data_IF_944872323275
#
_entry.id   IF_944872323275
#
_cell.length_a   1.000
_cell.length_b   1.000
_cell.length_c   1.000
_cell.angle_alpha   90.00
_cell.angle_beta   90.00
_cell.angle_gamma   90.00
#
_symmetry.space_group_name_H-M   'P 1'
#
loop_
_entity.id
_entity.type
_entity.pdbx_description
1 polymer ?
#
# COMPACT_ATOMS: atom_id res chain seq x y z
N UNK A 1 -31.14 -39.96 12.77
CA UNK A 1 -30.48 -38.45 12.46
C UNK A 1 -30.87 -37.86 11.25
N UNK A 2 -31.51 -37.65 10.31
CA UNK A 2 -31.17 -37.38 8.71
C UNK A 2 -30.68 -36.29 8.76
N UNK A 3 -29.39 -36.07 8.06
CA UNK A 3 -28.81 -34.92 8.43
C UNK A 3 -29.41 -34.38 6.23
N UNK A 4 -29.96 -33.61 6.19
CA UNK A 4 -30.52 -33.18 5.32
C UNK A 4 -29.50 -32.52 4.32
N UNK A 5 -29.47 -33.18 3.49
CA UNK A 5 -28.21 -33.36 2.40
C UNK A 5 -28.22 -31.94 1.04
N UNK A 6 -29.36 -31.30 0.80
CA UNK A 6 -30.08 -30.00 0.16
C UNK A 6 -29.34 -28.96 0.81
N UNK A 7 -29.45 -28.61 2.12
CA UNK A 7 -28.57 -27.45 2.10
C UNK A 7 -27.53 -27.60 2.69
N UNK A 8 -26.56 -28.05 2.22
CA UNK A 8 -25.06 -28.38 2.63
C UNK A 8 -24.54 -27.24 1.44
N UNK A 9 -24.65 -27.24 0.40
CA UNK A 9 -23.94 -26.30 -0.93
C UNK A 9 -24.15 -24.84 -0.18
N UNK A 10 -26.07 -24.02 -0.54
CA UNK A 10 -25.96 -23.31 0.06
C UNK A 10 -25.52 -22.66 1.36
N UNK A 11 -25.51 -23.31 2.42
CA UNK A 11 -24.82 -22.96 3.77
C UNK A 11 -22.88 -22.72 3.36
N UNK A 12 -22.10 -24.14 2.30
CA UNK A 12 -20.88 -23.54 2.38
C UNK A 12 -20.89 -22.30 1.47
N UNK A 13 -21.45 -22.02 0.32
CA UNK A 13 -21.54 -20.67 -0.19
C UNK A 13 -22.06 -19.29 0.89
N UNK A 14 -22.82 -19.72 1.46
CA UNK A 14 -23.09 -18.76 2.32
C UNK A 14 -21.54 -18.33 3.61
N UNK A 15 -20.85 -19.51 3.62
CA UNK A 15 -19.90 -19.60 4.60
C UNK A 15 -19.05 -18.91 3.68
N UNK A 16 -18.29 -19.55 2.79
CA UNK A 16 -17.66 -18.67 1.65
C UNK A 16 -17.66 -17.28 1.01
N UNK A 17 -19.04 -16.98 0.87
CA UNK A 17 -19.49 -15.35 0.63
C UNK A 17 -19.35 -14.54 1.83
N UNK A 18 -19.14 -15.19 2.79
CA UNK A 18 -19.13 -14.25 4.32
C UNK A 18 -17.64 -14.45 4.53
N UNK A 19 -16.63 -15.38 4.55
CA UNK A 19 -15.10 -15.50 4.90
C UNK A 19 -14.58 -14.38 3.36
N UNK A 20 -15.30 -13.97 2.45
CA UNK A 20 -14.48 -13.29 1.34
C UNK A 20 -15.20 -12.03 1.68
N UNK A 21 -16.16 -11.82 2.03
CA UNK A 21 -16.51 -9.82 2.72
C UNK A 21 -15.56 -9.46 3.91
N UNK A 22 -15.68 -10.78 4.84
CA UNK A 22 -14.43 -10.51 6.17
C UNK A 22 -13.11 -10.16 5.70
N UNK A 23 -12.33 -11.00 4.92
CA UNK A 23 -11.36 -10.51 4.13
C UNK A 23 -10.81 -9.58 2.99
N UNK A 24 -12.06 -8.86 2.54
CA UNK A 24 -12.03 -7.65 1.85
C UNK A 24 -11.99 -6.43 3.12
N UNK A 25 -13.15 -6.58 3.83
CA UNK A 25 -13.32 -5.78 4.69
C UNK A 25 -11.73 -5.71 5.50
N UNK A 26 -11.30 -6.71 6.41
CA UNK A 26 -9.77 -6.29 6.40
C UNK A 26 -8.84 -6.17 5.88
N UNK A 27 -8.95 -6.42 4.26
CA UNK A 27 -7.67 -5.91 3.28
C UNK A 27 -7.90 -4.64 3.43
N UNK A 28 -9.27 -3.47 3.77
CA UNK A 28 -9.30 -2.47 3.23
C UNK A 28 -9.02 -1.44 4.52
N UNK A 29 -9.07 -1.94 6.02
CA UNK A 29 -9.60 -1.42 6.94
C UNK A 29 -8.55 -1.73 8.53
N UNK A 30 -7.48 -2.94 7.99
CA UNK A 30 -6.81 -3.43 9.18
C UNK A 30 -5.82 -2.60 9.95
N UNK A 31 -5.91 -2.02 10.88
CA UNK A 31 -5.56 -1.51 12.34
C UNK A 31 -6.09 -0.34 12.11
N UNK A 32 -7.37 0.29 11.10
CA UNK A 32 -7.86 1.83 11.31
C UNK A 32 -8.87 1.94 12.00
N UNK A 33 -8.87 2.80 12.67
CA UNK A 33 -10.43 2.98 13.66
C UNK A 33 -11.08 3.82 12.63
N UNK A 34 -12.82 3.84 12.83
CA UNK A 34 -13.87 4.83 11.81
C UNK A 34 -13.29 6.01 11.71
N UNK A 35 -12.40 6.31 12.85
CA UNK A 35 -12.72 8.25 12.92
C UNK A 35 -11.24 7.96 11.90
N UNK A 36 -9.99 7.62 11.67
CA UNK A 36 -9.06 7.47 10.37
C UNK A 36 -9.62 7.41 8.44
N UNK A 37 -10.98 6.43 9.16
CA UNK A 37 -11.23 6.35 7.55
C UNK A 37 -12.21 7.26 7.35
N UNK A 38 -12.32 8.20 7.97
CA UNK A 38 -13.22 9.34 7.76
C UNK A 38 -12.53 10.70 7.26
N UNK A 39 -11.30 10.30 8.12
CA UNK A 39 -10.21 11.62 7.76
C UNK A 39 -10.09 11.74 6.72
N UNK A 40 -9.63 13.04 6.09
CA UNK A 40 -9.30 13.64 4.96
C UNK A 40 -8.31 13.53 4.83
N UNK A 41 -6.98 12.94 4.00
CA UNK A 41 -5.86 12.94 4.54
C UNK A 41 -4.96 13.33 2.85
N UNK A 42 -3.98 13.90 2.80
CA UNK A 42 -3.03 14.46 1.79
C UNK A 42 -3.41 13.34 0.73
N UNK A 43 -3.08 13.87 -0.62
CA UNK A 43 -2.95 12.97 -1.58
C UNK A 43 -4.72 12.79 -2.07
N UNK A 44 -5.63 13.13 -1.26
CA UNK A 44 -7.59 12.71 -1.47
C UNK A 44 -7.96 13.16 -2.85
N UNK A 45 -7.44 14.25 -3.26
CA UNK A 45 -7.74 14.86 -4.29
C UNK A 45 -6.86 14.24 -5.85
N UNK A 46 -6.22 13.75 -5.84
CA UNK A 46 -4.55 13.23 -6.33
C UNK A 46 -5.73 12.30 -7.58
N UNK A 47 -6.63 11.68 -6.81
CA UNK A 47 -7.31 10.48 -7.26
C UNK A 47 -8.60 10.88 -7.15
N UNK A 48 -9.97 11.18 -8.06
CA UNK A 48 -11.38 12.19 -8.13
C UNK A 48 -11.93 11.10 -8.22
N UNK A 49 -13.00 10.83 -7.66
CA UNK A 49 -13.67 9.29 -7.32
C UNK A 49 -12.90 8.21 -7.44
N UNK A 50 -12.12 7.50 -6.22
CA UNK A 50 -11.50 6.54 -6.25
C UNK A 50 -12.42 5.12 -6.54
N UNK A 51 -12.59 4.09 -7.12
CA UNK A 51 -13.56 3.16 -6.96
C UNK A 51 -13.27 2.26 -5.55
N UNK A 52 -12.04 2.06 -5.25
CA UNK A 52 -11.34 1.59 -3.89
C UNK A 52 -10.42 2.64 -2.99
N UNK A 53 -10.55 2.42 -2.08
CA UNK A 53 -10.05 3.18 -1.14
C UNK A 53 -10.22 2.48 0.23
N UNK A 54 -8.77 1.96 0.54
CA UNK A 54 -8.09 1.28 1.71
C UNK A 54 -7.69 2.17 2.94
N UNK A 55 -7.67 1.94 3.78
CA UNK A 55 -6.76 2.62 5.19
C UNK A 55 -6.72 1.58 5.83
N UNK A 56 -4.83 1.75 6.16
CA UNK A 56 -4.58 1.15 6.91
C UNK A 56 -3.86 2.00 8.51
N UNK A 57 -4.05 1.72 9.64
CA UNK A 57 -3.28 2.48 10.77
C UNK A 57 -2.71 1.39 11.62
N UNK A 58 -1.50 1.42 12.49
CA UNK A 58 -0.44 1.20 13.16
C UNK A 58 0.12 1.99 13.93
N UNK A 59 0.32 1.40 15.16
CA UNK A 59 0.56 2.27 16.45
C UNK A 59 1.98 1.90 16.62
N UNK A 60 3.19 2.75 16.64
CA UNK A 60 4.47 2.89 16.84
C UNK A 60 5.51 3.22 18.30
N UNK A 61 6.21 2.39 18.67
CA UNK A 61 6.78 2.56 19.89
C UNK A 61 7.94 3.73 19.62
N UNK A 62 7.58 4.51 18.81
CA UNK A 62 8.49 5.71 18.43
C UNK A 62 7.80 7.17 17.82
N UNK A 63 8.43 8.03 17.54
CA UNK A 63 7.95 9.17 17.09
C UNK A 63 8.02 9.17 16.10
N UNK A 64 7.30 10.15 15.46
CA UNK A 64 7.35 10.15 14.02
C UNK A 64 8.77 11.05 13.07
N UNK A 65 9.20 11.46 13.77
CA UNK A 65 11.27 11.77 13.47
C UNK A 65 11.83 10.08 13.51
N UNK A 66 11.88 9.23 14.02
CA UNK A 66 12.37 8.56 14.25
C UNK A 66 12.16 7.66 13.28
N UNK A 67 10.18 7.39 12.75
CA UNK A 67 10.23 6.58 11.32
C UNK A 67 10.24 7.56 9.76
N UNK A 68 10.37 8.31 10.28
CA UNK A 68 10.20 9.54 8.89
C UNK A 68 12.10 9.10 8.09
N UNK A 69 12.59 8.97 8.46
CA UNK A 69 13.85 8.49 7.49
C UNK A 69 13.89 7.52 7.04
N UNK A 70 13.12 6.15 7.87
CA UNK A 70 12.32 5.25 6.94
C UNK A 70 12.21 5.31 5.67
N UNK A 71 10.66 5.78 5.85
CA UNK A 71 9.92 6.44 5.26
C UNK A 71 10.68 7.40 3.49
N UNK A 72 11.45 8.02 3.66
CA UNK A 72 12.12 8.49 2.53
C UNK A 72 13.09 7.84 1.78
N UNK A 73 13.67 6.58 2.33
CA UNK A 73 14.19 5.77 2.12
C UNK A 73 13.40 4.43 1.22
N UNK A 74 12.30 4.50 1.04
CA UNK A 74 11.45 3.32 0.46
C UNK A 74 11.73 3.59 -0.95
N UNK A 75 11.40 1.99 -1.82
CA UNK A 75 11.63 2.28 -3.39
C UNK A 75 12.55 0.75 -3.86
N UNK A 76 12.37 0.64 -5.02
CA UNK A 76 12.99 -0.96 -5.09
C UNK A 76 14.57 -0.27 -5.33
N UNK A 77 15.27 -0.79 -4.72
CA UNK A 77 17.28 -0.71 -4.91
C UNK A 77 17.37 0.98 -4.13
N UNK A 78 16.19 0.57 -3.00
CA UNK A 78 16.47 1.89 -2.08
C UNK A 78 16.35 0.87 -0.76
N UNK A 79 15.66 1.63 0.46
CA UNK A 79 15.87 0.68 1.42
C UNK A 79 14.14 -0.02 1.29
N UNK A 80 14.14 -0.39 0.27
CA UNK A 80 12.82 -1.27 -0.17
C UNK A 80 11.45 -0.63 0.22
N UNK A 81 10.27 -1.50 0.61
CA UNK A 81 9.07 -1.44 0.96
C UNK A 81 8.51 -1.95 2.32
N UNK A 82 9.25 -2.78 2.99
CA UNK A 82 9.18 -3.15 4.10
C UNK A 82 7.94 -4.15 4.40
N UNK A 83 8.01 -4.94 3.18
CA UNK A 83 6.64 -6.16 3.29
C UNK A 83 7.34 -7.12 3.67
N UNK A 84 6.42 -7.90 4.63
CA UNK A 84 7.13 -8.91 5.25
C UNK A 84 8.01 -9.98 4.41
N UNK A 85 9.30 -11.03 4.22
CA UNK A 85 9.97 -11.37 3.44
C UNK A 85 9.51 -12.72 2.42
N UNK A 86 7.92 -13.28 3.45
CA UNK A 86 7.33 -14.10 2.82
C UNK A 86 6.60 -13.47 1.58
N UNK A 87 6.43 -12.04 1.85
CA UNK A 87 5.44 -11.88 0.15
C UNK A 87 6.22 -11.66 -0.62
N UNK A 88 7.37 -10.91 -0.32
CA UNK A 88 8.31 -10.81 -1.12
C UNK A 88 8.87 -12.18 -2.09
N UNK A 89 9.03 -12.80 -1.12
CA UNK A 89 9.53 -14.36 -1.84
C UNK A 89 8.32 -14.99 -2.72
N UNK A 90 6.75 -15.11 -2.21
CA UNK A 90 6.18 -15.32 -2.86
C UNK A 90 5.73 -14.56 -4.00
N UNK A 91 5.77 -13.41 -4.55
CA UNK A 91 4.64 -12.50 -4.64
C UNK A 91 5.50 -11.34 -5.49
N UNK A 92 6.68 -11.11 -5.23
CA UNK A 92 7.62 -10.10 -6.21
C UNK A 92 9.18 -10.38 -5.68
N UNK A 93 9.87 -11.98 -6.47
CA UNK A 93 10.47 -12.81 -6.17
C UNK A 93 11.99 -11.76 -6.89
N UNK A 94 11.73 -10.93 -7.27
CA UNK A 94 12.74 -9.93 -8.27
C UNK A 94 13.41 -8.73 -6.64
N UNK A 95 12.71 -8.62 -5.76
CA UNK A 95 12.54 -8.13 -4.89
C UNK A 95 13.64 -8.29 -3.82
N UNK A 96 14.79 -7.57 -3.66
CA UNK A 96 15.77 -7.82 -2.49
C UNK A 96 15.20 -7.33 -1.45
N UNK A 97 15.75 -7.89 -0.44
CA UNK A 97 14.80 -7.99 0.93
C UNK A 97 14.96 -6.19 1.16
N UNK A 98 13.80 -5.33 1.67
CA UNK A 98 14.13 -4.54 2.57
C UNK A 98 15.47 -4.18 3.56
N UNK A 99 15.58 -3.16 3.87
CA UNK A 99 16.92 -2.56 4.18
C UNK A 99 16.55 -2.42 6.01
N UNK A 100 17.83 -2.88 6.99
CA UNK A 100 17.18 -3.16 8.10
C UNK A 100 17.89 -1.82 8.93
N UNK A 101 18.60 -1.33 8.64
CA UNK A 101 19.02 0.23 8.54
C UNK A 101 19.12 1.52 7.95
N UNK A 102 19.10 2.66 8.50
CA UNK A 102 19.19 4.14 7.42
C UNK A 102 20.62 3.73 6.74
N UNK A 103 19.95 3.80 5.19
CA UNK A 103 21.22 4.11 4.46
C UNK A 103 21.58 5.53 4.38
N UNK A 104 23.13 5.52 4.25
CA UNK A 104 23.78 6.60 4.33
C UNK A 104 23.39 7.68 3.78
N UNK A 105 23.19 7.84 2.61
CA UNK A 105 22.88 8.51 1.52
C UNK A 105 21.36 8.03 0.32
N UNK A 106 20.33 7.85 1.78
CA UNK A 106 19.06 7.78 0.42
C UNK A 106 18.37 8.45 -0.45
N UNK A 107 18.96 9.69 -0.64
CA UNK A 107 18.70 11.09 -1.19
C UNK A 107 17.42 11.48 -0.77
N UNK A 108 17.10 12.72 -0.23
CA UNK A 108 16.06 12.97 0.04
C UNK A 108 15.44 13.20 -1.06
N UNK A 109 13.98 13.01 -0.68
CA UNK A 109 12.60 12.69 -1.95
C UNK A 109 12.22 14.09 -1.96
N UNK A 110 12.40 14.82 -3.21
CA UNK A 110 11.64 16.02 -3.56
C UNK A 110 10.07 15.51 -4.58
N UNK A 111 9.63 16.64 -4.64
CA UNK A 111 8.20 16.33 -5.39
C UNK A 111 8.60 16.55 -6.61
N UNK A 112 7.94 15.62 -7.80
CA UNK A 112 8.55 14.93 -8.92
C UNK A 112 9.03 13.61 -9.16
N UNK A 113 9.94 13.33 -7.85
CA UNK A 113 11.23 12.64 -8.07
C UNK A 113 9.95 11.06 -8.27
N UNK A 114 10.92 10.28 -9.12
CA UNK A 114 10.58 9.20 -9.45
C UNK A 114 10.65 7.91 -8.62
N UNK A 115 10.42 6.96 -7.76
CA UNK A 115 10.01 5.97 -7.09
C UNK A 115 10.33 4.61 -7.61
N UNK A 116 11.38 3.88 -8.18
CA UNK A 116 11.27 2.57 -8.68
C UNK A 116 10.26 2.15 -7.39
N UNK A 117 9.49 0.68 -8.42
CA UNK A 117 8.68 -0.12 -7.95
C UNK A 117 9.09 -1.29 -8.70
N UNK A 118 10.25 -1.80 -8.43
CA UNK A 118 10.28 -3.10 -8.80
C UNK A 118 11.68 -3.05 -10.52
N UNK A 119 12.29 -3.89 -10.86
CA UNK A 119 13.32 -3.89 -11.83
C UNK A 119 12.55 -3.23 -13.21
N UNK A 120 14.10 -2.16 -13.80
CA UNK A 120 13.40 -1.12 -15.06
C UNK A 120 12.96 -1.93 -15.92
N UNK A 121 12.57 -2.88 -16.42
CA UNK A 121 11.91 -3.62 -17.22
C UNK A 121 10.57 -3.83 -17.43
N UNK A 122 10.14 -3.56 -16.10
CA UNK A 122 8.84 -3.63 -15.56
C UNK A 122 7.50 -1.89 -15.97
N UNK A 123 8.96 -1.09 -15.81
CA UNK A 123 8.57 0.34 -16.37
C UNK A 123 7.35 1.12 -14.77
N UNK A 124 8.04 0.15 -13.80
CA UNK A 124 7.37 0.53 -12.74
C UNK A 124 7.74 1.61 -11.59
N UNK A 125 6.76 2.53 -10.84
CA UNK A 125 7.31 3.57 -10.42
C UNK A 125 6.32 4.46 -9.93
N UNK A 126 6.45 5.29 -8.98
CA UNK A 126 6.08 5.90 -8.52
C UNK A 126 5.74 7.62 -8.53
N UNK A 127 5.79 8.63 -8.62
CA UNK A 127 5.86 9.88 -8.89
C UNK A 127 5.63 10.37 -7.02
N UNK A 128 6.36 10.88 -6.20
CA UNK A 128 5.96 11.74 -5.52
C UNK A 128 5.31 13.00 -5.73
N UNK A 129 3.65 13.26 -5.08
CA UNK A 129 3.12 13.85 -5.27
C UNK A 129 3.12 15.50 -4.55
N UNK A 130 3.76 14.82 -2.72
CA UNK A 130 3.57 15.75 -1.60
C UNK A 130 4.95 14.87 -0.89
N UNK A 131 5.67 16.13 -0.34
CA UNK A 131 6.47 15.41 0.95
C UNK A 131 6.58 16.49 1.91
N UNK A 132 6.40 16.10 3.06
CA UNK A 132 6.73 16.98 4.09
C UNK A 132 7.31 16.46 5.12
N UNK A 133 8.78 16.65 5.68
CA UNK A 133 9.39 15.95 6.55
C UNK A 133 8.46 15.82 7.89
N UNK A 134 8.66 14.55 8.02
CA UNK A 134 8.27 14.40 9.61
C UNK A 134 6.66 14.01 9.80
N UNK A 135 5.56 13.79 8.72
CA UNK A 135 4.40 14.90 8.74
C UNK A 135 3.74 13.80 7.69
N UNK A 136 3.77 13.46 5.93
CA UNK A 136 3.69 13.08 5.26
C UNK A 136 3.84 12.63 4.09
N UNK A 137 4.04 11.49 2.98
CA UNK A 137 4.04 11.09 2.09
C UNK A 137 3.17 10.71 1.29
N UNK A 138 3.31 11.19 -0.38
CA UNK A 138 2.16 11.32 -1.56
C UNK A 138 2.93 10.88 -2.27
N UNK A 139 2.51 10.01 -2.69
CA UNK A 139 3.24 8.96 -3.72
C UNK A 139 1.83 8.21 -4.71
N UNK A 140 1.90 8.69 -6.08
CA UNK A 140 0.92 8.32 -7.31
C UNK A 140 1.43 7.98 -8.18
N UNK A 141 0.77 6.73 -8.80
CA UNK A 141 1.13 5.83 -9.69
C UNK A 141 0.03 5.88 -11.02
N UNK A 142 0.77 5.96 -11.86
CA UNK A 142 -0.16 5.14 -13.69
C UNK A 142 0.36 4.16 -14.18
N UNK A 143 1.53 3.57 -13.65
CA UNK A 143 2.23 2.14 -14.15
C UNK A 143 2.08 0.91 -13.10
N UNK A 144 1.35 0.92 -12.51
CA UNK A 144 1.23 -0.28 -12.05
C UNK A 144 0.54 -1.32 -12.38
N UNK A 145 1.32 -1.88 -13.86
CA UNK A 145 -0.27 -2.45 -14.94
C UNK A 145 1.06 -3.24 -15.91
N UNK A 146 0.78 -4.27 -16.38
CA UNK A 146 1.75 -5.39 -17.05
C UNK A 146 1.85 -4.35 -18.19
N UNK A 147 2.91 -3.97 -18.74
CA UNK A 147 3.55 -3.36 -19.64
C UNK A 147 2.61 -3.51 -20.90
N UNK A 148 2.19 -5.18 -21.44
CA UNK A 148 1.39 -5.37 -22.47
C UNK A 148 0.03 -4.43 -22.40
N UNK A 149 -0.41 -4.30 -20.94
CA UNK A 149 -2.01 -4.04 -20.99
C UNK A 149 -1.87 -2.20 -21.17
N UNK A 150 -0.82 -1.69 -20.89
CA UNK A 150 -0.43 -0.22 -21.18
C UNK A 150 -0.68 -0.23 -22.20
N UNK A 151 0.32 -0.74 -23.24
CA UNK A 151 0.58 -0.25 -24.50
C UNK A 151 -0.75 -0.84 -25.57
N UNK A 152 -1.33 -1.86 -25.18
CA UNK A 152 -2.99 -1.66 -25.62
C UNK A 152 -3.69 -0.97 -25.54
N UNK A 153 -3.78 -0.55 -24.31
CA UNK A 153 -4.53 0.04 -23.53
C UNK A 153 -6.32 -0.63 -23.05
N UNK A 154 -5.55 -2.35 -22.40
CA UNK A 154 -6.64 -3.20 -22.04
C UNK A 154 -6.96 -2.40 -20.91
N UNK A 155 -6.23 -1.44 -20.06
CA UNK A 155 -6.86 -1.46 -18.31
C UNK A 155 -6.16 0.55 -18.11
N UNK A 156 -6.45 0.76 -17.69
CA UNK A 156 -5.91 1.84 -16.74
C UNK A 156 -6.22 1.73 -15.19
N UNK A 157 -5.01 2.49 -14.95
CA UNK A 157 -4.58 2.58 -13.43
C UNK A 157 -4.17 3.64 -12.93
N UNK A 158 -4.97 4.03 -12.38
CA UNK A 158 -5.00 5.61 -11.23
C UNK A 158 -4.94 5.45 -10.07
N UNK A 159 -3.82 5.75 -9.06
CA UNK A 159 -3.95 5.60 -7.76
C UNK A 159 -3.11 6.26 -6.86
N UNK A 160 -3.13 6.60 -5.62
CA UNK A 160 -2.25 6.80 -4.74
C UNK A 160 -1.89 6.51 -3.41
N UNK A 161 -0.70 6.16 -2.52
CA UNK A 161 -0.27 5.34 -1.21
C UNK A 161 0.54 6.80 -0.95
N UNK A 162 -0.20 6.78 0.66
CA UNK A 162 -0.08 8.00 1.22
C UNK A 162 0.23 7.72 2.45
N UNK A 163 1.01 7.86 3.28
CA UNK A 163 2.18 7.59 4.40
C UNK A 163 1.83 8.94 5.02
N UNK A 164 1.07 9.29 6.19
CA UNK A 164 1.26 9.89 7.16
C UNK A 164 1.44 9.56 8.20
N UNK A 165 2.26 10.02 9.16
CA UNK A 165 2.83 10.35 10.57
C UNK A 165 2.27 11.14 11.59
N UNK A 166 1.54 10.26 12.59
CA UNK A 166 0.72 11.58 13.80
C UNK A 166 1.40 11.18 15.06
N UNK A 167 1.93 11.99 16.10
CA UNK A 167 1.80 11.92 17.38
C UNK A 167 0.92 11.01 17.73
N UNK A 168 1.57 10.35 18.75
CA UNK A 168 -0.32 10.08 19.67
C UNK A 168 0.09 10.33 21.06
N UNK A 169 -0.95 10.54 21.83
CA UNK A 169 -0.77 11.00 22.59
C UNK A 169 -0.93 10.09 23.63
N UNK A 170 0.25 9.66 24.63
CA UNK A 170 0.77 8.61 25.56
C UNK A 170 -0.56 8.56 26.43
#
# INVERSE_FOLDING_TARGET
MHVNRRNTPLAVLGAAAVKLAVLHHLGRTYGSTRAERRMPLPGDAVVQRPQTVATHASTLPVPPERVWPWLVQVGWHRGGWYTPRWVDVLLFPANAPSADHLLDEPGALAVGDRVPDGPPETECWFVVREVVPGEHLVLESTTHLPLRWRARGLARLHWTWTFVLRPVDG
#
